data_IF_251858839171
#
_entry.id   IF_251858839171
#
_cell.length_a   1.000
_cell.length_b   1.000
_cell.length_c   1.000
_cell.angle_alpha   90.00
_cell.angle_beta   90.00
_cell.angle_gamma   90.00
#
_symmetry.space_group_name_H-M   'P 1'
#
loop_
_entity.id
_entity.type
_entity.pdbx_description
1 polymer ?
#
# COMPACT_ATOMS: atom_id res chain seq x y z
N UNK A 1 0.32 -12.17 -92.81
CA UNK A 1 -0.47 -11.74 -91.99
C UNK A 1 0.36 -11.50 -91.10
N UNK A 2 -1.17 -9.88 -90.09
CA UNK A 2 -1.18 -9.19 -89.32
C UNK A 2 -0.40 -9.88 -87.84
N UNK A 3 0.72 -9.31 -87.07
CA UNK A 3 0.08 -8.17 -86.85
C UNK A 3 1.71 -7.30 -85.71
N UNK A 4 1.76 -6.44 -85.71
CA UNK A 4 2.57 -5.37 -84.94
C UNK A 4 2.24 -5.52 -83.26
N UNK A 5 3.19 -5.36 -82.85
CA UNK A 5 3.31 -4.18 -81.19
C UNK A 5 4.41 -5.49 -80.48
N UNK A 6 5.98 -5.07 -79.61
CA UNK A 6 5.83 -3.21 -79.99
C UNK A 6 6.49 -3.08 -78.37
N UNK A 7 8.03 -2.74 -78.40
CA UNK A 7 8.34 -1.83 -77.16
C UNK A 7 8.33 -1.98 -75.69
N UNK A 8 9.09 -1.72 -74.79
CA UNK A 8 10.41 -1.49 -74.77
C UNK A 8 11.19 -1.05 -73.62
N UNK A 9 12.19 -1.77 -72.92
CA UNK A 9 13.69 -1.17 -72.15
C UNK A 9 12.86 -0.19 -70.73
N UNK A 10 14.34 -0.94 -69.99
CA UNK A 10 14.49 -0.25 -68.56
C UNK A 10 15.32 -1.03 -67.88
N UNK A 11 16.58 -0.97 -68.01
CA UNK A 11 17.63 -0.27 -67.30
C UNK A 11 17.58 -0.55 -65.83
N UNK A 12 19.23 -0.22 -65.19
CA UNK A 12 19.44 -0.06 -63.87
C UNK A 12 19.45 -1.45 -62.38
N UNK A 13 20.32 -2.05 -62.46
CA UNK A 13 21.16 -2.15 -61.46
C UNK A 13 21.43 -1.27 -59.72
N UNK A 14 21.49 -1.16 -58.56
CA UNK A 14 22.15 -2.84 -57.75
C UNK A 14 21.20 -2.57 -56.52
N UNK A 15 21.33 -3.47 -55.80
CA UNK A 15 20.98 -3.38 -54.35
C UNK A 15 22.12 -4.00 -53.68
N UNK A 16 22.22 -2.22 -52.28
CA UNK A 16 23.10 -2.30 -51.34
C UNK A 16 22.66 -1.86 -50.17
N UNK A 17 22.12 -2.58 -49.23
CA UNK A 17 22.16 -2.51 -47.95
C UNK A 17 21.24 -0.85 -47.41
N UNK A 18 20.19 -0.83 -46.16
CA UNK A 18 21.27 -0.69 -44.92
C UNK A 18 20.08 -1.79 -44.00
N UNK A 19 20.69 -2.28 -42.49
CA UNK A 19 20.54 -2.76 -41.47
C UNK A 19 19.44 -1.08 -40.73
N UNK A 20 18.30 -1.84 -40.33
CA UNK A 20 17.59 -1.34 -39.73
C UNK A 20 16.42 -2.08 -38.50
N UNK A 21 16.31 -1.77 -37.60
CA UNK A 21 15.38 -2.18 -36.53
C UNK A 21 15.50 -3.27 -35.64
N UNK A 22 16.86 -3.22 -34.88
CA UNK A 22 16.97 -3.40 -33.35
C UNK A 22 15.48 -2.84 -32.54
N UNK A 23 14.33 -2.98 -32.65
CA UNK A 23 13.48 -2.61 -32.09
C UNK A 23 13.52 -2.39 -30.93
N UNK A 24 13.67 -1.04 -30.02
CA UNK A 24 14.07 -0.98 -28.16
C UNK A 24 12.78 -1.79 -27.72
N UNK A 25 13.21 -2.87 -27.43
CA UNK A 25 11.71 -3.14 -26.33
C UNK A 25 12.67 -3.04 -24.88
N UNK A 26 12.67 -1.85 -24.28
CA UNK A 26 12.70 -0.87 -23.35
C UNK A 26 10.93 -1.47 -23.02
N UNK A 27 10.93 -2.49 -22.16
CA UNK A 27 10.43 -2.81 -21.09
C UNK A 27 9.66 -1.73 -20.53
N UNK A 28 8.73 -1.10 -20.85
CA UNK A 28 8.04 -0.19 -20.56
C UNK A 28 7.00 -0.99 -18.87
N UNK A 29 7.50 -1.54 -17.92
CA UNK A 29 6.38 -2.03 -16.91
C UNK A 29 5.57 -0.66 -16.71
N UNK A 30 4.15 -1.29 -17.22
CA UNK A 30 3.22 -0.15 -17.05
C UNK A 30 2.95 -0.78 -15.86
N UNK A 31 2.64 0.65 -14.93
CA UNK A 31 2.21 0.82 -13.83
C UNK A 31 1.19 0.69 -14.04
N UNK A 32 0.61 -0.27 -13.68
CA UNK A 32 -0.92 -1.12 -13.41
C UNK A 32 -1.62 0.23 -13.10
N UNK A 33 -2.51 0.27 -14.47
CA UNK A 33 -3.47 1.90 -13.54
C UNK A 33 -4.29 1.64 -12.59
N UNK A 34 -4.04 2.81 -11.70
CA UNK A 34 -4.56 2.19 -10.15
C UNK A 34 -5.70 2.73 -10.16
N UNK A 35 -6.61 1.91 -10.41
CA UNK A 35 -8.00 2.43 -9.99
C UNK A 35 -8.70 2.66 -9.06
N UNK A 36 -8.38 4.11 -8.54
CA UNK A 36 -8.94 4.78 -7.41
C UNK A 36 -10.08 4.42 -6.89
N UNK A 37 -11.68 4.80 -8.24
CA UNK A 37 -12.32 3.69 -7.66
C UNK A 37 -12.56 2.15 -6.95
N UNK A 38 -11.92 1.13 -7.72
CA UNK A 38 -12.20 -0.34 -7.27
C UNK A 38 -11.43 -0.17 -6.22
N UNK A 39 -9.72 0.61 -6.10
CA UNK A 39 -9.10 0.31 -4.76
C UNK A 39 -9.73 1.01 -3.52
N UNK A 40 -10.28 1.86 -3.75
CA UNK A 40 -11.54 3.03 -2.19
C UNK A 40 -12.14 1.82 -2.18
N UNK A 41 -12.68 0.97 -3.01
CA UNK A 41 -13.81 -0.43 -2.74
C UNK A 41 -13.47 -1.52 -1.86
N UNK A 42 -12.25 -1.74 -2.63
CA UNK A 42 -11.05 -2.55 -1.43
C UNK A 42 -10.88 -2.39 -0.24
N UNK A 43 -10.45 -1.03 0.17
CA UNK A 43 -10.08 -0.74 1.30
C UNK A 43 -11.26 -0.57 2.32
N UNK A 44 -12.19 -0.15 1.30
CA UNK A 44 -13.62 0.13 2.73
C UNK A 44 -14.07 -1.29 2.88
N UNK A 45 -13.74 -2.30 2.02
CA UNK A 45 -13.99 -3.54 2.35
C UNK A 45 -13.30 -4.32 3.49
N UNK A 46 -12.05 -4.00 3.09
CA UNK A 46 -10.77 -4.34 4.28
C UNK A 46 -11.31 -3.67 6.00
N UNK A 47 -11.26 -2.12 5.67
CA UNK A 47 -11.16 -1.80 7.13
C UNK A 47 -12.53 -1.97 7.82
N UNK A 48 -13.78 -2.14 7.28
CA UNK A 48 -14.99 -2.88 7.54
C UNK A 48 -14.64 -4.08 8.23
N UNK A 49 -14.27 -5.44 7.72
CA UNK A 49 -13.68 -6.64 8.85
C UNK A 49 -12.74 -6.28 9.37
N UNK A 50 -11.83 -5.15 9.35
CA UNK A 50 -10.35 -5.71 9.87
C UNK A 50 -11.00 -4.16 11.11
N UNK A 51 -12.14 -3.17 11.09
CA UNK A 51 -12.59 -2.62 12.22
C UNK A 51 -13.45 -3.78 13.14
N UNK A 52 -14.28 -5.08 12.38
CA UNK A 52 -14.54 -5.96 13.24
C UNK A 52 -13.77 -6.58 13.88
N UNK A 53 -12.72 -7.32 13.73
CA UNK A 53 -11.27 -8.00 14.54
C UNK A 53 -10.77 -7.30 15.60
N UNK A 54 -11.20 -5.89 15.30
CA UNK A 54 -10.53 -5.08 16.49
C UNK A 54 -11.47 -4.91 17.36
N UNK A 55 -13.20 -4.58 16.74
CA UNK A 55 -14.01 -4.77 18.35
C UNK A 55 -14.17 -6.25 18.79
N UNK A 56 -13.80 -7.06 18.24
CA UNK A 56 -13.88 -8.69 19.29
C UNK A 56 -12.70 -8.83 19.78
N UNK A 57 -10.94 -8.04 19.52
CA UNK A 57 -10.12 -8.00 20.22
C UNK A 57 -10.73 -7.23 22.02
N UNK A 58 -11.32 -6.31 21.09
CA UNK A 58 -11.88 -4.71 22.37
C UNK A 58 -12.80 -6.10 23.02
N UNK A 59 -13.86 -6.10 22.47
CA UNK A 59 -14.19 -7.29 23.31
C UNK A 59 -13.98 -8.74 24.25
N UNK A 60 -13.03 -9.16 23.94
CA UNK A 60 -12.35 -10.17 24.55
C UNK A 60 -11.86 -10.05 26.13
N UNK A 61 -12.78 -10.84 26.88
CA UNK A 61 -12.92 -10.96 28.21
C UNK A 61 -12.00 -11.96 28.81
N UNK A 62 -11.06 -12.40 28.30
CA UNK A 62 -10.06 -13.46 28.43
C UNK A 62 -8.50 -13.52 27.34
N UNK A 63 -7.54 -13.41 28.30
CA UNK A 63 -6.72 -13.57 27.58
C UNK A 63 -6.11 -14.48 26.60
N UNK A 64 -5.38 -13.81 25.86
CA UNK A 64 -5.29 -14.47 24.34
C UNK A 64 -3.65 -14.86 24.20
N UNK A 65 -3.62 -16.07 23.31
CA UNK A 65 -2.49 -16.49 22.86
C UNK A 65 -1.80 -16.17 21.96
N UNK A 66 -0.25 -15.83 21.33
CA UNK A 66 0.21 -15.36 20.37
C UNK A 66 -0.87 -16.11 19.01
N UNK A 67 -1.48 -17.58 19.04
CA UNK A 67 -1.69 -17.88 18.11
C UNK A 67 -3.26 -17.59 17.93
N UNK A 68 -3.82 -17.48 19.21
CA UNK A 68 -5.25 -16.78 19.11
C UNK A 68 -5.91 -15.38 18.30
N UNK A 69 -4.63 -14.25 18.86
CA UNK A 69 -4.90 -13.18 18.54
C UNK A 69 -4.07 -13.06 17.28
N UNK A 70 -3.19 -13.64 16.61
CA UNK A 70 -2.81 -13.82 14.95
C UNK A 70 -4.11 -14.43 13.88
N UNK A 71 -5.10 -15.35 14.33
CA UNK A 71 -6.26 -16.33 14.05
C UNK A 71 -7.27 -15.21 13.94
N UNK A 72 -7.24 -14.61 15.07
CA UNK A 72 -8.72 -13.21 15.20
C UNK A 72 -8.15 -12.32 13.98
N UNK A 73 -7.23 -12.16 13.50
CA UNK A 73 -6.79 -10.99 12.33
C UNK A 73 -5.87 -11.87 11.53
N UNK A 74 -6.06 -12.61 11.22
CA UNK A 74 -5.88 -13.74 9.52
C UNK A 74 -6.33 -13.28 8.68
N UNK A 75 -7.61 -12.63 8.67
CA UNK A 75 -8.23 -12.43 7.37
C UNK A 75 -7.75 -10.65 6.87
N UNK A 76 -7.16 -10.09 7.93
CA UNK A 76 -7.06 -8.77 7.78
C UNK A 76 -5.57 -7.79 8.17
N UNK A 77 -4.61 -9.14 8.37
CA UNK A 77 -3.59 -8.62 9.04
C UNK A 77 -2.62 -9.86 8.52
N UNK A 78 -1.36 -9.37 7.88
CA UNK A 78 -0.73 -10.88 7.58
C UNK A 78 0.16 -10.97 8.60
N UNK A 79 0.29 -12.66 9.09
CA UNK A 79 0.70 -12.88 10.69
C UNK A 79 2.46 -12.56 9.84
N UNK A 80 3.06 -12.49 11.09
CA UNK A 80 4.05 -12.15 11.32
C UNK A 80 4.88 -11.05 10.78
N UNK A 81 3.71 -10.26 9.96
CA UNK A 81 4.18 -8.66 9.28
C UNK A 81 4.66 -7.69 10.47
N UNK A 82 5.56 -6.41 10.07
CA UNK A 82 5.20 -5.67 11.23
C UNK A 82 3.49 -5.25 11.30
N UNK A 83 2.76 -5.43 10.57
CA UNK A 83 1.23 -4.88 11.07
C UNK A 83 0.71 -5.80 12.21
N UNK A 84 1.00 -7.39 12.27
CA UNK A 84 0.63 -7.99 13.18
C UNK A 84 1.50 -7.53 15.13
N UNK A 85 3.05 -7.09 14.43
CA UNK A 85 3.47 -6.35 15.82
C UNK A 85 2.52 -5.15 16.34
N UNK A 86 2.36 -4.21 15.32
CA UNK A 86 1.53 -3.22 15.68
C UNK A 86 0.41 -3.52 16.10
N UNK A 87 -0.34 -4.39 15.85
CA UNK A 87 -2.18 -4.52 16.66
C UNK A 87 -1.60 -5.01 17.95
N UNK A 88 -0.63 -5.84 18.20
CA UNK A 88 -0.19 -6.31 19.41
C UNK A 88 0.51 -5.49 20.54
N UNK A 89 1.22 -4.31 19.62
CA UNK A 89 1.79 -2.68 20.91
C UNK A 89 0.75 -2.09 20.48
N UNK A 90 0.08 -1.69 20.04
CA UNK A 90 -1.10 -0.93 19.98
C UNK A 90 -2.42 -0.89 20.83
N UNK A 91 -2.97 -2.27 20.65
CA UNK A 91 -4.24 -3.05 20.99
C UNK A 91 -4.30 -4.01 21.95
N UNK A 92 -3.13 -4.39 22.30
CA UNK A 92 -2.99 -5.52 23.34
C UNK A 92 -2.13 -5.10 24.56
N UNK A 93 -1.96 -5.78 25.40
CA UNK A 93 -0.95 -5.51 26.24
C UNK A 93 -0.27 -7.20 27.00
N UNK A 94 0.88 -7.32 26.75
CA UNK A 94 1.10 -8.43 27.02
C UNK A 94 1.58 -8.90 28.82
N UNK A 95 0.65 -9.41 29.57
CA UNK A 95 1.08 -9.81 31.00
C UNK A 95 2.63 -10.81 31.19
N UNK A 96 2.94 -11.35 32.34
CA UNK A 96 3.96 -11.45 32.28
C UNK A 96 4.09 -13.25 31.99
N UNK A 97 2.70 -13.28 31.97
CA UNK A 97 2.52 -15.14 31.74
C UNK A 97 2.26 -15.46 30.37
N UNK A 98 2.81 -14.34 29.28
CA UNK A 98 3.15 -13.77 27.80
C UNK A 98 1.78 -14.10 26.80
N UNK A 99 0.42 -14.07 27.59
CA UNK A 99 -0.66 -13.63 27.41
C UNK A 99 -1.19 -12.22 26.93
N UNK A 100 -1.70 -12.09 26.13
CA UNK A 100 -2.74 -10.92 25.57
C UNK A 100 -3.68 -10.37 26.05
N UNK A 101 -3.76 -9.42 26.97
CA UNK A 101 -5.49 -8.95 27.49
C UNK A 101 -5.29 -7.64 26.33
N UNK A 102 -7.15 -7.13 26.04
CA UNK A 102 -7.15 -5.98 25.20
C UNK A 102 -6.84 -4.85 26.15
N UNK A 103 -6.19 -3.47 25.19
CA UNK A 103 -6.01 -2.46 25.75
C UNK A 103 -6.64 -1.47 25.04
N UNK A 104 -6.79 -0.02 25.64
CA UNK A 104 -8.07 0.55 25.16
C UNK A 104 -7.06 1.55 23.79
N UNK A 105 -5.91 1.79 24.10
CA UNK A 105 -5.18 2.57 23.15
C UNK A 105 -5.41 3.24 22.38
N UNK A 106 -5.33 3.89 21.07
CA UNK A 106 -6.05 5.39 20.44
C UNK A 106 -7.15 4.79 19.45
N UNK A 107 -7.72 3.89 19.53
CA UNK A 107 -8.47 3.00 18.91
C UNK A 107 -9.45 3.39 18.04
N UNK A 108 -9.98 4.23 19.05
CA UNK A 108 -11.71 5.38 18.13
C UNK A 108 -10.47 5.73 17.06
N UNK A 109 -9.53 7.29 17.80
CA UNK A 109 -8.57 8.09 16.42
C UNK A 109 -8.26 6.99 15.39
N UNK A 110 -7.49 5.90 15.67
CA UNK A 110 -7.02 5.39 14.72
C UNK A 110 -7.61 4.81 13.93
N UNK A 111 -9.34 4.70 14.05
CA UNK A 111 -9.99 3.71 13.01
C UNK A 111 -10.78 5.05 12.80
N UNK A 112 -10.97 5.81 13.29
CA UNK A 112 -11.55 7.72 12.80
C UNK A 112 -10.40 8.37 11.42
N UNK A 113 -8.83 8.01 11.66
CA UNK A 113 -7.99 8.08 10.95
C UNK A 113 -8.13 7.26 9.35
N UNK A 114 -8.40 6.21 9.87
CA UNK A 114 -7.96 5.24 8.37
C UNK A 114 -9.57 5.05 7.83
N UNK A 115 -10.93 5.80 8.03
CA UNK A 115 -11.98 5.69 7.59
C UNK A 115 -12.09 7.39 6.95
N UNK A 116 -11.22 7.98 7.18
CA UNK A 116 -11.23 9.21 6.18
C UNK A 116 -9.91 9.09 5.35
N UNK A 117 -9.23 7.95 5.83
CA UNK A 117 -8.26 7.59 4.33
C UNK A 117 -8.90 7.52 3.34
N UNK A 118 -8.70 7.82 2.51
CA UNK A 118 -8.80 7.49 0.50
C UNK A 118 -7.87 6.77 -0.12
N UNK A 119 -7.10 5.86 -0.54
CA UNK A 119 -6.54 5.40 -1.67
C UNK A 119 -5.88 6.11 -2.46
N UNK A 120 -4.86 6.75 -2.39
CA UNK A 120 -4.43 7.77 -3.81
C UNK A 120 -3.36 7.67 -4.54
N UNK A 121 -2.48 6.65 -4.18
CA UNK A 121 -1.82 5.73 -5.09
C UNK A 121 -0.88 4.84 -4.49
N UNK A 122 -0.30 3.87 -5.58
CA UNK A 122 0.54 2.80 -5.01
C UNK A 122 2.13 3.18 -5.42
N UNK A 123 3.04 3.01 -4.07
CA UNK A 123 4.22 3.10 -3.87
C UNK A 123 4.99 1.68 -4.40
N UNK A 124 4.84 1.10 -5.13
CA UNK A 124 5.60 -0.45 -5.30
C UNK A 124 5.34 -1.26 -4.43
N UNK A 125 6.35 -2.38 -4.63
CA UNK A 125 6.64 -3.04 -3.84
C UNK A 125 7.75 -2.65 -3.11
N UNK A 126 6.86 -3.61 -1.10
CA UNK A 126 8.35 -2.56 0.05
C UNK A 126 9.47 -3.21 0.13
N UNK A 127 10.32 -2.98 -0.37
CA UNK A 127 11.83 -3.47 0.05
C UNK A 127 12.25 -3.78 1.40
N UNK A 128 11.32 -4.75 2.23
CA UNK A 128 11.53 -5.49 3.32
C UNK A 128 12.57 -6.22 3.56
N UNK A 129 13.64 -5.73 4.14
CA UNK A 129 15.17 -6.33 4.51
C UNK A 129 15.59 -6.90 6.13
N UNK A 130 14.55 -6.77 6.97
CA UNK A 130 14.27 -7.75 8.01
C UNK A 130 14.19 -8.97 7.95
N UNK A 131 15.16 -9.95 7.87
CA UNK A 131 14.79 -11.31 7.94
C UNK A 131 14.09 -11.80 9.59
N UNK A 132 13.89 -11.54 9.97
CA UNK A 132 12.65 -12.09 11.10
C UNK A 132 11.04 -12.09 10.77
N UNK A 133 10.69 -11.22 10.21
CA UNK A 133 9.79 -10.81 9.65
C UNK A 133 9.69 -11.88 8.40
N UNK A 134 8.21 -12.63 8.24
CA UNK A 134 7.77 -13.06 7.33
C UNK A 134 7.34 -12.20 5.66
N UNK A 135 8.69 -13.04 4.76
CA UNK A 135 8.93 -12.00 3.85
C UNK A 135 7.77 -12.95 2.77
N UNK A 136 6.53 -12.19 2.97
CA UNK A 136 5.40 -12.00 1.54
C UNK A 136 5.63 -10.17 1.66
N UNK A 137 5.76 -10.91 0.44
CA UNK A 137 5.84 -9.49 -0.61
C UNK A 137 4.73 -8.50 -0.50
N UNK A 138 5.11 -7.24 0.05
CA UNK A 138 4.19 -5.78 0.78
C UNK A 138 4.01 -4.97 -0.46
N UNK A 139 2.77 -4.57 -0.78
CA UNK A 139 2.74 -3.28 -1.91
C UNK A 139 2.26 -1.42 -0.94
N UNK A 140 3.43 -0.67 -1.20
CA UNK A 140 2.79 0.25 -0.32
C UNK A 140 1.94 0.95 -1.10
N UNK A 141 0.71 1.22 -0.06
CA UNK A 141 -0.56 1.73 -0.68
C UNK A 141 -0.90 3.52 0.23
N UNK A 142 -0.30 4.42 -0.66
CA UNK A 142 -0.30 5.63 -0.61
C UNK A 142 -1.86 6.09 0.02
N UNK A 143 -1.95 7.11 1.40
CA UNK A 143 -3.39 7.39 1.63
C UNK A 143 -2.97 9.01 2.13
N UNK A 144 -3.97 9.15 1.49
CA UNK A 144 -4.95 10.76 1.60
C UNK A 144 -5.89 10.80 2.82
N UNK A 145 -5.34 11.35 3.80
CA UNK A 145 -6.24 11.56 5.15
C UNK A 145 -6.33 12.66 4.96
N UNK A 146 -7.97 13.01 5.19
CA UNK A 146 -8.86 14.09 5.66
C UNK A 146 -9.33 14.49 6.83
N UNK A 147 -8.82 14.73 7.46
CA UNK A 147 -9.75 15.06 9.42
C UNK A 147 -9.81 16.25 9.37
N UNK A 148 -9.58 17.37 8.62
CA UNK A 148 -9.82 18.54 8.95
C UNK A 148 -8.70 19.21 9.18
N UNK A 149 -8.32 20.73 9.72
CA UNK A 149 -7.56 21.53 9.32
C UNK A 149 -6.29 21.32 10.34
N UNK A 150 -6.40 20.34 11.23
CA UNK A 150 -5.03 19.71 11.88
C UNK A 150 -4.64 18.93 11.50
N UNK A 151 -5.10 18.32 10.32
CA UNK A 151 -4.62 17.05 9.41
C UNK A 151 -3.30 18.07 8.91
N UNK A 152 -3.76 19.16 8.25
CA UNK A 152 -3.36 19.71 7.60
C UNK A 152 -1.95 20.90 8.17
N UNK A 153 -1.98 20.95 9.10
CA UNK A 153 -0.52 21.77 10.20
C UNK A 153 0.33 20.50 10.38
N UNK A 154 -0.05 19.52 10.72
CA UNK A 154 0.97 17.95 10.47
C UNK A 154 1.44 17.63 9.41
N UNK A 155 0.47 17.61 8.00
CA UNK A 155 0.85 17.36 7.12
C UNK A 155 1.55 18.27 5.85
N UNK A 156 1.59 19.29 6.34
CA UNK A 156 2.17 20.38 5.80
C UNK A 156 3.61 21.09 6.37
N UNK A 157 3.80 20.44 7.70
CA UNK A 157 4.86 20.73 7.93
C UNK A 157 6.13 19.93 7.43
N UNK A 158 7.33 20.80 7.13
CA UNK A 158 8.55 20.35 6.57
C UNK A 158 9.41 19.68 8.05
N UNK A 159 9.14 19.49 9.06
CA UNK A 159 9.29 18.94 10.16
C UNK A 159 9.02 17.49 9.80
N UNK A 160 8.00 17.24 9.10
CA UNK A 160 7.31 15.36 8.95
C UNK A 160 7.62 15.33 7.05
N UNK A 161 7.33 16.02 6.90
CA UNK A 161 7.30 15.73 5.11
C UNK A 161 8.47 16.82 4.38
N UNK A 162 9.46 16.07 2.75
CA UNK A 162 10.14 16.71 2.15
C UNK A 162 9.84 16.48 0.82
N UNK A 163 8.68 17.20 0.67
CA UNK A 163 7.30 17.78 0.45
C UNK A 163 6.76 16.78 1.16
N UNK A 164 5.30 17.82 1.37
CA UNK A 164 4.30 16.66 1.93
C UNK A 164 3.96 16.70 0.22
N UNK A 165 3.96 15.69 -0.88
CA UNK A 165 3.22 15.35 -2.36
C UNK A 165 3.08 13.85 -2.23
N UNK A 166 2.53 13.42 -3.37
CA UNK A 166 1.89 12.00 -3.45
C UNK A 166 3.03 11.75 -4.74
N UNK A 167 3.94 10.73 -4.22
CA UNK A 167 5.03 10.02 -4.54
C UNK A 167 4.65 9.66 -6.27
N UNK A 168 5.38 9.49 -7.26
CA UNK A 168 4.92 9.12 -8.60
C UNK A 168 5.08 7.54 -8.48
N UNK A 169 3.71 7.44 -9.28
CA UNK A 169 3.17 5.69 -9.18
C UNK A 169 4.56 4.80 -9.35
N UNK A 170 4.19 3.69 -8.49
CA UNK A 170 5.51 2.58 -8.31
C UNK A 170 6.58 3.07 -7.73
N UNK A 171 6.83 4.09 -7.35
CA UNK A 171 7.61 4.50 -6.38
C UNK A 171 7.32 5.26 -4.60
N UNK A 172 8.56 3.80 -4.21
CA UNK A 172 8.71 4.37 -2.59
C UNK A 172 9.37 5.60 -2.21
N UNK A 173 8.59 6.74 -1.64
CA UNK A 173 9.41 8.13 -0.88
C UNK A 173 9.09 8.19 0.37
N UNK A 174 9.39 8.08 1.42
CA UNK A 174 9.40 8.01 3.01
C UNK A 174 9.51 9.74 2.95
N UNK A 175 8.65 10.03 4.22
CA UNK A 175 8.86 11.24 4.27
C UNK A 175 7.80 12.24 3.43
N UNK A 176 7.15 11.61 2.13
CA UNK A 176 6.69 12.37 1.53
C UNK A 176 4.92 12.52 1.43
N UNK A 177 4.60 11.27 1.68
CA UNK A 177 3.23 11.06 2.05
C UNK A 177 2.75 9.62 2.79
N UNK A 178 1.84 9.60 3.99
CA UNK A 178 1.49 8.81 4.78
C UNK A 178 1.03 7.33 4.28
N UNK A 179 1.03 6.25 3.80
CA UNK A 179 1.18 4.57 3.66
C UNK A 179 0.73 3.94 4.21
N UNK A 180 0.06 2.80 3.90
CA UNK A 180 0.15 1.38 4.40
C UNK A 180 1.05 0.33 3.58
N UNK A 181 1.09 -0.61 4.19
CA UNK A 181 1.74 -1.61 3.25
C UNK A 181 0.99 -2.90 3.35
N UNK A 182 0.38 -3.24 2.42
CA UNK A 182 -1.32 -4.19 2.00
C UNK A 182 -0.32 -5.40 1.63
N UNK A 183 -0.39 -6.51 1.79
CA UNK A 183 -0.88 -7.77 0.99
C UNK A 183 -2.08 -7.54 -0.21
N UNK A 184 -2.11 -7.58 -1.14
CA UNK A 184 -2.87 -7.64 -2.36
C UNK A 184 -2.85 -8.95 -2.99
N UNK A 185 -2.51 -9.75 -2.56
CA UNK A 185 -2.92 -11.32 -3.65
C UNK A 185 -3.70 -11.80 -3.47
N UNK A 186 -4.48 -12.95 -4.05
CA UNK A 186 -5.48 -13.29 -4.18
C UNK A 186 -6.68 -12.50 -3.91
N UNK A 187 -6.78 -11.51 -4.21
CA UNK A 187 -7.73 -10.44 -3.95
C UNK A 187 -8.62 -10.31 -2.79
N UNK A 188 -7.69 -10.45 -1.97
CA UNK A 188 -7.70 -10.20 -0.45
C UNK A 188 -7.27 -8.69 -0.31
N UNK A 189 -7.33 -7.97 0.60
CA UNK A 189 -6.75 -6.97 1.56
C UNK A 189 -6.03 -7.73 2.84
N UNK A 190 -4.84 -7.61 3.36
CA UNK A 190 -4.78 -7.65 4.24
C UNK A 190 -3.39 -6.56 4.81
N UNK A 191 -3.10 -6.35 6.06
CA UNK A 191 -2.20 -5.67 6.64
C UNK A 191 -0.95 -5.53 6.75
N UNK A 192 -0.12 -5.67 6.45
CA UNK A 192 1.43 -5.79 6.07
C UNK A 192 1.61 -4.85 7.20
N UNK A 193 1.57 -3.60 7.67
CA UNK A 193 1.89 -2.58 8.47
C UNK A 193 1.63 -0.97 8.48
N UNK A 194 1.76 -0.60 9.13
CA UNK A 194 1.44 1.18 9.14
C UNK A 194 2.85 2.17 9.11
N UNK A 195 2.64 2.72 8.30
CA UNK A 195 4.07 3.99 8.04
C UNK A 195 4.45 4.59 9.61
N UNK A 196 5.23 5.51 9.27
CA UNK A 196 5.41 5.91 10.88
C UNK A 196 5.49 7.37 9.91
N UNK A 197 4.35 7.62 9.10
CA UNK A 197 4.36 9.39 8.43
C UNK A 197 2.95 8.76 9.19
N UNK A 198 2.18 7.73 8.82
CA UNK A 198 0.63 7.88 8.98
C UNK A 198 0.43 7.97 10.74
N UNK A 199 0.93 6.82 11.54
CA UNK A 199 1.09 6.90 13.04
C UNK A 199 1.61 8.12 13.77
N UNK A 200 2.38 8.99 13.07
CA UNK A 200 3.29 10.46 13.75
C UNK A 200 2.20 10.98 13.48
N UNK A 201 0.56 11.01 12.08
CA UNK A 201 -0.35 11.80 12.53
C UNK A 201 -1.38 11.26 13.87
N UNK A 202 -1.63 9.96 13.90
CA UNK A 202 -2.21 10.03 14.53
C UNK A 202 -2.40 10.06 16.18
N UNK A 203 -0.64 9.80 16.33
CA UNK A 203 0.12 10.39 17.59
C UNK A 203 -0.13 11.74 17.75
N UNK A 204 -0.14 12.84 16.85
CA UNK A 204 -0.03 13.79 16.68
C UNK A 204 -1.75 14.62 17.19
N UNK A 205 -2.47 13.83 16.54
CA UNK A 205 -3.91 14.35 16.77
C UNK A 205 -4.43 13.62 18.46
N UNK A 206 -4.06 12.70 18.68
CA UNK A 206 -4.46 11.96 19.73
C UNK A 206 -3.26 13.10 20.91
N UNK A 207 -2.03 13.85 20.88
CA UNK A 207 -1.82 14.68 21.66
C UNK A 207 -2.62 15.63 21.60
N UNK A 208 -3.27 16.48 20.85
CA UNK A 208 -4.01 17.30 20.38
C UNK A 208 -5.49 18.07 20.80
N UNK A 209 -5.71 16.07 20.86
CA UNK A 209 -6.84 16.33 21.35
C UNK A 209 -7.17 15.88 23.35
N UNK A 210 -5.87 16.36 23.77
CA UNK A 210 -5.71 15.67 25.39
C UNK A 210 -5.80 17.71 25.71
#
# INVERSE_FOLDING_TARGET
MLSWRGLASGFFLPFFLPFFLLFALAGNATAQDFNRAAELKRYRAWLHDFTQDLDTLAASRRPLTDAQLDAMFARTVVPGSRGASFIRQTFASRGSDGAYVPQPGPRTLFLGVLESGIPAGQGGRYPETDPTLDAVPLTVWYLHVDVGDMTNTYLLSSKHFTPYRLPPAGKLERNAYPFLLMDTRDGGLRLGGVSSELWGLIVYLHNAAR
#
